data_IF_534148502568
#
_entry.id   IF_534148502568
#
_cell.length_a   1.000
_cell.length_b   1.000
_cell.length_c   1.000
_cell.angle_alpha   90.00
_cell.angle_beta   90.00
_cell.angle_gamma   90.00
#
_symmetry.space_group_name_H-M   'P 1'
#
loop_
_entity.id
_entity.type
_entity.pdbx_description
1 polymer ?
#
# COMPACT_ATOMS: atom_id res chain seq x y z
N UNK A 1 7.08 10.42 6.52
CA UNK A 1 6.44 9.42 4.70
C UNK A 1 5.61 8.68 5.02
N UNK A 2 4.33 8.33 4.63
CA UNK A 2 3.77 7.54 4.70
C UNK A 2 3.64 6.63 3.51
N UNK A 3 4.11 5.62 3.92
CA UNK A 3 3.38 4.07 2.53
C UNK A 3 2.12 3.47 2.10
N UNK A 4 0.90 3.38 1.83
CA UNK A 4 -0.12 2.99 1.40
C UNK A 4 -0.29 2.02 0.66
N UNK A 5 -0.21 0.49 0.93
CA UNK A 5 0.08 -0.60 0.34
C UNK A 5 -1.63 -0.96 -0.04
N UNK A 6 -2.22 -0.95 -1.52
CA UNK A 6 -3.42 -2.11 -1.47
C UNK A 6 -3.31 -2.96 -2.41
N UNK A 7 -3.76 -4.14 -2.04
CA UNK A 7 -4.25 -5.66 -2.32
C UNK A 7 -5.40 -5.29 -2.97
N UNK A 8 -5.36 -5.29 -4.17
CA UNK A 8 -6.90 -4.70 -5.44
C UNK A 8 -6.97 -5.85 -5.15
N UNK A 9 -6.77 -7.50 -5.59
CA UNK A 9 -7.36 -8.48 -5.98
C UNK A 9 -8.38 -8.84 -4.66
N UNK A 10 -7.46 -8.12 -3.02
CA UNK A 10 -8.79 -8.53 -1.93
C UNK A 10 -9.84 -7.44 -1.44
N UNK A 11 -9.44 -6.30 -2.16
CA UNK A 11 -10.15 -5.30 -1.72
C UNK A 11 -10.55 -4.26 -3.11
N UNK A 12 -11.94 -3.96 -3.52
CA UNK A 12 -12.28 -3.91 -4.75
C UNK A 12 -12.14 -2.07 -4.61
N UNK A 13 -11.03 -1.78 -5.88
CA UNK A 13 -10.60 -0.38 -5.76
C UNK A 13 -11.32 0.24 -7.19
N UNK A 14 -12.24 -0.54 -7.79
CA UNK A 14 -12.90 -0.25 -9.25
C UNK A 14 -12.77 1.33 -9.81
N UNK A 15 -13.68 1.54 -8.38
CA UNK A 15 -14.49 2.78 -8.70
C UNK A 15 -13.68 4.04 -7.86
N UNK A 16 -12.36 3.81 -6.97
CA UNK A 16 -12.01 4.21 -6.39
C UNK A 16 -11.02 5.13 -7.43
N UNK A 17 -11.40 6.70 -6.85
CA UNK A 17 -10.06 7.74 -7.44
C UNK A 17 -9.20 8.18 -6.45
N UNK A 18 -7.81 7.54 -6.81
CA UNK A 18 -6.62 8.31 -5.37
C UNK A 18 -6.28 9.37 -6.07
N UNK A 19 -6.17 10.35 -4.67
CA UNK A 19 -6.10 11.76 -5.33
C UNK A 19 -4.56 12.04 -5.12
N UNK A 20 -3.49 12.51 -5.15
CA UNK A 20 -2.16 12.77 -4.65
C UNK A 20 -2.19 13.39 -3.33
N UNK A 21 -1.55 12.77 -2.74
CA UNK A 21 -1.43 13.62 -0.69
C UNK A 21 -0.16 13.62 -0.72
N UNK A 22 -0.02 14.72 0.17
CA UNK A 22 1.61 15.11 0.33
C UNK A 22 1.82 14.56 1.24
N UNK A 23 3.17 13.80 1.20
CA UNK A 23 3.94 12.87 2.36
C UNK A 23 3.06 11.66 2.22
N UNK A 24 2.41 10.96 1.47
CA UNK A 24 2.01 9.85 1.08
C UNK A 24 2.23 8.91 -0.54
N UNK A 25 2.97 8.07 -0.43
CA UNK A 25 3.10 7.35 -1.28
C UNK A 25 1.82 5.86 -1.27
N UNK A 26 0.97 5.91 -2.24
CA UNK A 26 0.16 5.03 -2.96
C UNK A 26 0.87 3.90 -3.78
N UNK A 27 0.91 2.50 -3.43
CA UNK A 27 1.34 1.34 -3.72
C UNK A 27 0.26 0.51 -4.28
N UNK A 28 -0.85 1.05 -4.99
CA UNK A 28 -1.71 -0.47 -5.83
C UNK A 28 -1.22 -1.61 -6.15
N UNK A 29 -1.50 -2.72 -6.01
CA UNK A 29 -1.27 -3.85 -6.84
C UNK A 29 -2.38 -4.89 -7.53
N UNK A 30 -2.51 -5.17 -8.10
CA UNK A 30 -3.47 -6.64 -8.54
C UNK A 30 -3.11 -7.31 -9.67
N UNK A 31 -3.67 -8.41 -9.48
CA UNK A 31 -3.11 -9.41 -10.79
C UNK A 31 -4.10 -8.94 -12.04
N UNK A 32 -4.95 -8.44 -11.88
CA UNK A 32 -5.62 -7.91 -12.66
C UNK A 32 -5.58 -6.35 -13.15
N UNK A 33 -5.57 -5.70 -14.35
CA UNK A 33 -5.28 -4.15 -14.71
C UNK A 33 -6.83 -3.61 -14.28
N UNK A 34 -7.81 -3.90 -14.23
CA UNK A 34 -9.35 -3.28 -14.18
C UNK A 34 -9.28 -3.20 -12.84
N UNK A 35 -9.01 -3.65 -11.87
CA UNK A 35 -9.16 -3.55 -10.52
C UNK A 35 -8.25 -2.75 -9.65
N UNK A 36 -7.35 -2.09 -10.48
CA UNK A 36 -6.23 -0.91 -10.03
C UNK A 36 -7.40 0.13 -10.05
N UNK A 37 -6.99 1.48 -8.92
CA UNK A 37 -7.96 2.43 -8.65
C UNK A 37 -7.18 3.11 -10.07
N UNK A 38 -8.05 4.27 -9.72
CA UNK A 38 -7.74 5.58 -11.29
C UNK A 38 -7.50 6.80 -10.40
N UNK A 39 -6.59 7.48 -11.04
CA UNK A 39 -6.20 9.19 -10.53
C UNK A 39 -7.67 9.74 -11.32
N UNK A 40 -7.06 11.13 -10.74
CA UNK A 40 -8.12 12.31 -10.93
C UNK A 40 -8.42 12.38 -12.86
N UNK A 41 -7.32 11.81 -13.26
CA UNK A 41 -7.01 11.67 -14.72
C UNK A 41 -7.95 11.00 -15.30
N UNK A 42 -8.42 10.09 -14.84
CA UNK A 42 -9.09 8.83 -15.04
C UNK A 42 -8.43 7.51 -15.17
N UNK A 43 -6.98 7.65 -15.53
CA UNK A 43 -6.08 6.32 -15.83
C UNK A 43 -5.96 5.38 -14.75
N UNK A 44 -5.89 4.14 -15.24
CA UNK A 44 -5.50 3.17 -14.37
C UNK A 44 -4.35 3.58 -13.38
N UNK A 45 -3.87 3.01 -12.14
CA UNK A 45 -2.80 3.61 -11.43
C UNK A 45 -2.49 2.54 -10.51
N UNK A 46 -0.99 1.86 -10.28
CA UNK A 46 -0.74 0.97 -9.78
C UNK A 46 0.67 -0.07 -10.79
N UNK A 47 0.55 -1.63 -10.04
CA UNK A 47 1.27 -2.39 -10.87
C UNK A 47 0.19 -3.60 -11.16
N UNK A 48 0.46 -3.90 -12.36
CA UNK A 48 -0.27 -5.69 -12.68
C UNK A 48 0.79 -6.60 -12.29
N UNK A 49 0.64 -7.57 -11.29
CA UNK A 49 1.36 -8.88 -11.42
C UNK A 49 1.34 -9.81 -12.19
N UNK A 50 2.04 -10.67 -12.77
CA UNK A 50 2.16 -11.36 -13.67
C UNK A 50 1.34 -12.74 -13.14
N UNK A 51 0.88 -13.27 -14.54
CA UNK A 51 -0.55 -14.38 -13.83
C UNK A 51 -0.48 -15.58 -13.13
N UNK A 52 0.44 -15.39 -11.90
CA UNK A 52 0.69 -16.45 -11.52
C UNK A 52 -0.04 -16.30 -9.54
N UNK A 53 -0.74 -17.67 -8.76
CA UNK A 53 -1.23 -17.74 -7.78
C UNK A 53 0.07 -16.68 -6.61
N UNK A 54 -0.45 -15.82 -5.98
CA UNK A 54 0.04 -14.78 -4.68
C UNK A 54 0.73 -14.51 -5.78
N UNK A 55 0.90 -13.87 -7.08
CA UNK A 55 1.97 -13.18 -7.58
C UNK A 55 2.00 -11.41 -7.27
N UNK A 56 0.84 -11.44 -6.68
CA UNK A 56 0.13 -9.80 -6.08
C UNK A 56 0.89 -9.41 -4.82
N UNK A 57 0.98 -10.54 -3.74
CA UNK A 57 1.54 -10.22 -3.12
C UNK A 57 2.67 -10.72 -3.08
N UNK A 58 3.63 -11.17 -3.52
CA UNK A 58 4.98 -11.24 -3.71
C UNK A 58 5.22 -9.70 -4.03
N UNK A 59 4.38 -8.86 -5.29
CA UNK A 59 4.85 -8.25 -5.71
C UNK A 59 5.06 -6.58 -4.80
N UNK A 60 3.96 -6.91 -4.23
CA UNK A 60 3.57 -5.56 -3.02
C UNK A 60 4.97 -5.68 -2.02
N UNK A 61 5.34 -7.00 -1.60
CA UNK A 61 6.36 -7.34 -0.44
C UNK A 61 7.53 -6.74 -1.25
N UNK A 62 8.08 -7.02 -2.75
CA UNK A 62 9.17 -6.26 -3.31
C UNK A 62 9.37 -4.94 -3.51
N UNK A 63 7.85 -4.78 -3.78
CA UNK A 63 7.92 -3.17 -3.86
C UNK A 63 8.18 -2.33 -2.44
N UNK A 64 7.24 -2.66 -1.52
CA UNK A 64 8.03 -2.21 -0.15
C UNK A 64 9.27 -2.20 0.10
N UNK A 65 9.35 -3.24 0.22
CA UNK A 65 10.76 -3.57 0.86
C UNK A 65 12.11 -2.76 -0.42
N UNK A 66 11.82 -2.74 -2.03
CA UNK A 66 13.17 -2.25 -2.50
C UNK A 66 12.67 -0.47 -1.86
N UNK A 67 10.95 -0.40 -1.65
CA UNK A 67 11.33 0.99 -1.34
C UNK A 67 12.15 1.58 0.22
N UNK A 68 11.69 0.73 1.50
CA UNK A 68 12.41 0.94 2.24
C UNK A 68 14.01 0.62 2.20
N UNK A 69 14.92 -0.09 1.25
CA UNK A 69 16.06 -0.06 0.92
C UNK A 69 16.15 1.05 0.43
N UNK A 70 15.94 1.56 -0.75
CA UNK A 70 16.08 3.03 -0.67
C UNK A 70 15.88 4.51 -0.16
N UNK A 71 15.38 4.21 0.50
CA UNK A 71 15.04 5.67 1.65
C UNK A 71 16.15 5.43 3.18
N UNK A 72 16.80 4.10 3.34
CA UNK A 72 17.50 4.12 4.20
C UNK A 72 18.47 4.31 3.53
N UNK A 73 19.17 4.09 2.60
CA UNK A 73 20.08 5.02 2.04
C UNK A 73 20.39 6.39 1.94
N UNK A 74 19.12 6.84 1.98
CA UNK A 74 19.19 8.38 1.37
C UNK A 74 18.70 9.23 2.86
N UNK A 75 18.83 8.82 3.89
CA UNK A 75 18.86 9.22 4.86
C UNK A 75 19.64 9.49 6.32
N UNK A 76 20.06 10.45 6.42
CA UNK A 76 20.68 11.01 7.91
C UNK A 76 19.68 10.82 8.86
N UNK A 77 19.11 10.68 10.04
CA UNK A 77 18.30 10.82 10.74
C UNK A 77 16.89 10.15 10.72
N UNK A 78 16.68 9.83 12.39
CA UNK A 78 15.75 8.68 12.81
C UNK A 78 14.02 9.09 12.81
N UNK A 79 13.87 9.79 11.06
CA UNK A 79 12.45 9.39 10.50
C UNK A 79 11.82 7.79 10.20
N UNK A 80 11.25 7.51 11.25
CA UNK A 80 10.46 6.52 11.08
C UNK A 80 9.10 6.42 10.46
N UNK A 81 9.32 5.72 9.34
CA UNK A 81 8.34 5.46 8.03
C UNK A 81 7.23 4.72 9.03
N UNK A 82 5.44 4.90 8.21
CA UNK A 82 4.66 4.63 8.48
C UNK A 82 4.23 3.75 7.42
N UNK A 83 3.72 2.42 7.32
CA UNK A 83 3.00 1.70 6.77
C UNK A 83 1.87 1.50 6.77
N UNK A 84 0.66 1.27 5.55
CA UNK A 84 -0.82 0.90 5.97
C UNK A 84 -0.55 -0.11 5.08
N UNK A 85 -1.67 -1.23 4.88
CA UNK A 85 -1.81 -2.33 4.17
C UNK A 85 -2.97 -2.51 3.86
N UNK A 86 -3.58 -2.17 3.35
CA UNK A 86 -4.99 -2.45 2.93
C UNK A 86 -5.59 -3.93 2.57
N UNK A 87 -5.90 -5.47 2.79
CA UNK A 87 -6.07 -6.42 2.61
C UNK A 87 -6.76 -7.13 3.41
N UNK A 88 -7.49 -8.20 3.45
CA UNK A 88 -7.96 -9.16 3.90
C UNK A 88 -7.04 -10.51 4.56
N UNK A 89 -5.93 -10.58 3.37
CA UNK A 89 -4.95 -11.69 3.66
C UNK A 89 -4.31 -11.89 4.57
N UNK A 90 -4.42 -12.31 5.32
CA UNK A 90 -3.75 -12.66 6.86
C UNK A 90 -2.05 -12.99 6.92
N UNK A 91 -2.03 -13.39 6.09
CA UNK A 91 -0.53 -13.76 5.72
C UNK A 91 0.63 -12.81 4.62
N UNK A 92 -0.08 -12.15 4.14
CA UNK A 92 0.35 -10.82 3.69
C UNK A 92 0.71 -9.72 4.47
N UNK A 93 -0.88 -9.42 5.73
CA UNK A 93 -0.43 -8.68 6.79
C UNK A 93 0.78 -9.37 7.76
N UNK A 94 0.85 -10.35 7.93
CA UNK A 94 1.82 -10.77 8.85
C UNK A 94 3.50 -10.83 7.93
N UNK A 95 3.20 -10.70 6.56
CA UNK A 95 4.54 -10.68 5.92
C UNK A 95 5.41 -8.88 5.79
N UNK A 96 4.03 -8.27 5.83
CA UNK A 96 4.43 -6.69 5.77
C UNK A 96 4.58 -6.34 7.64
N UNK A 97 3.77 -6.87 8.18
CA UNK A 97 4.20 -6.24 9.77
C UNK A 97 5.56 -6.88 9.90
N UNK A 98 6.02 -7.84 9.47
CA UNK A 98 7.42 -8.52 9.31
C UNK A 98 8.39 -7.80 8.79
N UNK A 99 8.37 -6.79 7.64
CA UNK A 99 9.09 -6.13 7.46
C UNK A 99 9.28 -4.85 7.35
N UNK A 100 8.20 -4.26 7.82
CA UNK A 100 8.14 -3.05 8.81
C UNK A 100 8.63 -3.04 10.14
N UNK A 101 8.84 -4.09 10.73
CA UNK A 101 9.72 -4.36 12.08
C UNK A 101 11.13 -4.90 12.04
N UNK A 102 11.84 -4.84 10.81
CA UNK A 102 13.29 -4.98 10.09
C UNK A 102 13.20 -3.67 9.48
N UNK A 103 12.42 -2.64 9.36
CA UNK A 103 12.79 -1.41 8.87
C UNK A 103 12.46 -0.69 10.07
N UNK A 104 12.66 -0.94 11.34
CA UNK A 104 12.05 -0.13 12.41
C UNK A 104 11.06 1.28 11.87
N UNK A 105 9.48 0.48 11.15
CA UNK A 105 8.81 1.45 10.67
C UNK A 105 7.87 0.97 11.69
N UNK A 106 6.66 2.26 11.56
CA UNK A 106 5.13 1.73 12.38
C UNK A 106 4.34 0.88 11.21
N UNK A 107 3.40 0.25 11.53
CA UNK A 107 2.62 -0.37 10.32
C UNK A 107 0.91 -0.97 10.83
N UNK A 108 0.16 -0.45 10.51
CA UNK A 108 -1.19 -0.59 10.35
C UNK A 108 -2.15 -1.34 9.40
N UNK A 109 -2.97 -2.18 9.56
CA UNK A 109 -3.58 -3.09 8.48
C UNK A 109 -4.99 -3.00 8.58
N UNK A 110 -5.90 -2.82 7.45
CA UNK A 110 -7.45 -2.18 7.28
C UNK A 110 -7.64 -3.28 6.58
N UNK A 111 -8.57 -4.46 6.97
CA UNK A 111 -9.54 -5.04 5.99
C UNK A 111 -10.59 -4.61 4.79
N UNK A 112 -10.51 -3.54 5.35
CA UNK A 112 -11.10 -2.37 4.10
C UNK A 112 -10.85 -0.94 3.86
N UNK A 113 -11.10 -0.76 2.61
CA UNK A 113 -10.54 0.70 2.26
C UNK A 113 -11.34 1.83 3.24
N UNK A 114 -12.70 1.80 3.50
CA UNK A 114 -13.66 2.28 3.97
C UNK A 114 -13.05 2.88 5.45
N UNK A 115 -12.45 1.57 6.00
CA UNK A 115 -11.94 1.83 7.30
C UNK A 115 -10.78 2.50 7.39
N UNK A 116 -10.02 2.59 6.53
CA UNK A 116 -8.45 3.61 6.09
C UNK A 116 -9.17 5.00 5.86
N UNK A 117 -10.33 5.09 5.36
CA UNK A 117 -10.83 6.43 4.43
C UNK A 117 -11.05 7.08 6.09
N UNK A 118 -12.20 6.66 7.21
CA UNK A 118 -12.11 6.65 8.03
C UNK A 118 -11.55 7.52 9.14
N UNK A 119 -9.99 6.48 9.44
CA UNK A 119 -9.13 7.33 9.88
C UNK A 119 -8.30 8.30 8.91
N UNK A 120 -7.89 8.14 7.81
CA UNK A 120 -7.74 9.84 7.06
C UNK A 120 -8.52 10.78 7.31
N UNK A 121 -10.11 10.55 6.80
CA UNK A 121 -11.03 11.77 7.02
C UNK A 121 -11.86 12.27 8.22
N UNK A 122 -11.79 11.25 9.00
CA UNK A 122 -12.46 11.10 10.11
C UNK A 122 -12.12 12.14 11.15
N UNK A 123 -10.72 12.68 11.20
CA UNK A 123 -9.93 13.53 12.41
C UNK A 123 -10.37 14.56 11.60
N UNK A 124 -11.07 15.13 10.97
CA UNK A 124 -11.82 16.33 10.35
C UNK A 124 -13.11 16.70 11.01
N UNK A 125 -13.59 16.58 12.51
CA UNK A 125 -14.82 17.09 12.96
C UNK A 125 -14.68 16.93 14.72
#
# INVERSE_FOLDING_TARGET
>A
MKIVLFDCDCVDMRTHTLHPTNGVEFIPVSNHPNSLPRCPKGLRIGKTAPTFKNSSDFLLIYLLTKRLTKMSRSRRGDERHEITIVTKDRALIAAIHMVAKLSNARCYSYPRLQDLEREFYGQQF
#
